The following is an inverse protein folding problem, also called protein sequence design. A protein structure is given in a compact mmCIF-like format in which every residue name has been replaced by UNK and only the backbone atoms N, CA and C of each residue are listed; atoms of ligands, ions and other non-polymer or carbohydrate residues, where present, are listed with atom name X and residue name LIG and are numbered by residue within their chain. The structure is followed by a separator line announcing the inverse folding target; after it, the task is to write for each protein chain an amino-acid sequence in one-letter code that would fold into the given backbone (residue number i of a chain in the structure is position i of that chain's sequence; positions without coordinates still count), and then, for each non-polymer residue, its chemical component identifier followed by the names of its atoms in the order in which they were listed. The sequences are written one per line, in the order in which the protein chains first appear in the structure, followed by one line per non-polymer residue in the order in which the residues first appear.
data_IF_840350369453
#
_entry.id   IF_840350369453
#
_cell.length_a   1.000
_cell.length_b   1.000
_cell.length_c   1.000
_cell.angle_alpha   90.00
_cell.angle_beta   90.00
_cell.angle_gamma   90.00
#
_symmetry.space_group_name_H-M   'P 1'
#
loop_
_entity.id
_entity.type
_entity.pdbx_description
1 polymer ?
#
# COMPACT_ATOMS: atom_id res chain seq x y z
N UNK A 1 -0.48 -16.37 15.44
CA UNK A 1 -0.87 -17.19 13.96
C UNK A 1 -1.59 -15.74 13.07
N UNK A 2 -1.42 -16.40 11.97
CA UNK A 2 -2.18 -15.78 11.05
C UNK A 2 -3.31 -15.56 11.05
N UNK A 3 -3.79 -14.00 10.69
CA UNK A 3 -5.31 -13.65 10.86
C UNK A 3 -5.82 -13.40 8.91
N UNK A 4 -6.83 -13.86 8.84
CA UNK A 4 -7.43 -13.71 7.76
C UNK A 4 -7.89 -11.73 7.46
N UNK A 5 -7.58 -11.50 5.97
CA UNK A 5 -8.17 -10.22 5.69
C UNK A 5 -9.00 -9.67 6.35
N UNK A 6 -10.51 -9.91 6.45
CA UNK A 6 -11.59 -10.18 7.35
C UNK A 6 -11.07 -8.81 9.02
N UNK A 7 -10.08 -10.37 9.43
CA UNK A 7 -9.79 -9.73 10.87
C UNK A 7 -9.05 -8.53 11.33
N UNK A 8 -8.20 -8.67 10.05
CA UNK A 8 -6.94 -7.33 10.32
C UNK A 8 -7.92 -5.69 9.63
N UNK A 9 -8.74 -6.24 8.02
CA UNK A 9 -9.63 -5.25 7.89
C UNK A 9 -10.49 -4.60 9.66
N UNK A 10 -11.02 -5.50 9.94
CA UNK A 10 -11.79 -5.12 11.60
C UNK A 10 -10.97 -4.81 12.82
N UNK A 11 -9.81 -5.09 12.52
CA UNK A 11 -8.54 -4.23 13.73
C UNK A 11 -8.28 -3.16 13.25
N UNK A 12 -8.07 -2.68 11.66
CA UNK A 12 -7.67 -1.32 11.14
C UNK A 12 -8.91 -0.22 11.19
N UNK A 13 -10.13 -0.59 10.98
CA UNK A 13 -11.12 -0.24 11.22
C UNK A 13 -11.81 0.36 12.10
N UNK A 14 -11.69 -0.21 13.60
CA UNK A 14 -11.51 -0.42 14.80
C UNK A 14 -10.44 0.98 15.41
N UNK A 15 -9.47 1.20 15.00
CA UNK A 15 -8.25 1.66 15.62
C UNK A 15 -8.30 3.33 14.63
N UNK A 16 -8.61 3.11 13.30
CA UNK A 16 -7.99 4.44 12.47
C UNK A 16 -9.63 4.72 12.01
N UNK A 17 -9.56 6.35 12.20
CA UNK A 17 -9.97 7.53 12.27
C UNK A 17 -10.60 7.86 10.73
N UNK A 18 -11.83 7.90 10.47
CA UNK A 18 -11.91 8.12 9.23
C UNK A 18 -12.30 9.67 9.17
N UNK A 19 -10.90 11.08 8.48
CA UNK A 19 -11.47 11.82 8.49
C UNK A 19 -10.66 12.51 7.46
N UNK A 20 -11.46 13.75 7.23
CA UNK A 20 -11.62 14.47 5.93
C UNK A 20 -9.88 14.58 5.69
N UNK A 21 -9.48 14.84 3.78
CA UNK A 21 -8.25 15.06 4.10
C UNK A 21 -7.32 13.92 4.34
N UNK A 22 -7.61 12.75 4.97
CA UNK A 22 -6.46 12.07 5.46
C UNK A 22 -6.56 11.30 3.63
N UNK A 23 -4.90 10.36 3.77
CA UNK A 23 -4.80 9.82 2.33
C UNK A 23 -5.69 8.47 2.47
N UNK A 24 -6.06 7.90 1.50
CA UNK A 24 -6.77 6.24 1.36
C UNK A 24 -5.69 5.35 2.27
N UNK A 25 -6.96 4.28 2.94
CA UNK A 25 -5.87 3.33 3.78
C UNK A 25 -4.53 2.91 3.06
N UNK A 26 -3.79 2.15 3.82
CA UNK A 26 -2.46 1.40 2.99
C UNK A 26 -2.44 -0.42 3.32
N UNK A 27 -2.42 -0.71 2.45
CA UNK A 27 -2.21 -2.29 2.83
C UNK A 27 -0.58 -2.35 2.68
N UNK A 28 0.02 -2.72 4.08
CA UNK A 28 1.28 -3.21 3.92
C UNK A 28 1.63 -4.86 3.42
N UNK A 29 1.79 -5.18 2.29
CA UNK A 29 1.95 -6.49 1.55
C UNK A 29 3.43 -7.02 1.27
N UNK A 30 3.76 -7.24 2.67
CA UNK A 30 5.69 -7.91 2.66
C UNK A 30 5.51 -9.57 3.20
N UNK A 31 6.86 -9.39 3.17
CA UNK A 31 7.27 -10.41 4.02
C UNK A 31 7.49 -10.39 5.34
N UNK A 32 6.67 -10.28 6.21
CA UNK A 32 7.08 -9.76 7.16
C UNK A 32 6.19 -10.64 8.05
N UNK A 33 6.82 -10.97 9.82
CA UNK A 33 6.33 -11.87 10.79
C UNK A 33 5.61 -13.24 10.42
N UNK A 34 5.00 -14.00 11.61
CA UNK A 34 5.19 -15.50 11.42
C UNK A 34 4.68 -15.86 10.25
N UNK A 35 3.97 -15.38 9.19
CA UNK A 35 3.10 -15.75 7.56
C UNK A 35 3.84 -16.50 6.86
N UNK A 36 5.39 -16.26 7.20
CA UNK A 36 6.18 -16.11 5.70
C UNK A 36 6.29 -17.58 5.00
N UNK A 37 5.89 -18.39 5.25
CA UNK A 37 5.45 -20.02 5.05
C UNK A 37 4.39 -20.37 4.80
N UNK A 38 3.97 -20.78 3.62
CA UNK A 38 3.46 -22.63 2.82
C UNK A 38 1.69 -21.93 2.63
N UNK A 39 1.61 -20.04 2.59
CA UNK A 39 0.23 -19.87 2.11
C UNK A 39 0.82 -19.92 0.57
N UNK A 40 -0.62 -20.25 0.31
CA UNK A 40 -0.99 -20.33 -1.60
C UNK A 40 -1.14 -18.95 -1.61
N UNK A 41 -0.87 -18.69 -3.10
CA UNK A 41 -0.77 -17.58 -4.38
C UNK A 41 -2.22 -17.00 -4.36
N UNK A 42 -3.32 -18.40 -4.33
CA UNK A 42 -4.41 -17.69 -4.16
C UNK A 42 -5.35 -17.62 -3.03
N UNK A 43 -4.74 -17.82 -1.69
CA UNK A 43 -5.07 -17.62 -0.68
C UNK A 43 -4.77 -16.18 -0.41
N UNK A 44 -3.25 -16.12 -0.41
CA UNK A 44 -2.86 -14.25 -0.21
C UNK A 44 -3.27 -13.58 -1.22
N UNK A 45 -3.55 -13.70 -2.71
CA UNK A 45 -4.94 -12.82 -3.16
C UNK A 45 -6.16 -12.81 -2.69
N UNK A 46 -6.43 -13.48 -2.45
CA UNK A 46 -8.32 -13.50 -1.60
C UNK A 46 -8.27 -13.17 -0.42
N UNK A 47 -6.76 -12.99 0.35
CA UNK A 47 -6.85 -12.17 1.88
C UNK A 47 -6.82 -10.69 1.44
N UNK A 48 -5.95 -10.31 0.67
CA UNK A 48 -5.61 -9.29 0.32
C UNK A 48 -6.63 -8.52 -0.81
N UNK A 49 -7.65 -9.01 -1.48
CA UNK A 49 -8.72 -8.35 -1.91
C UNK A 49 -9.76 -8.62 -0.98
N UNK A 50 -9.85 -9.45 0.12
CA UNK A 50 -11.12 -9.59 1.08
C UNK A 50 -10.82 -7.85 2.06
N UNK A 51 -9.76 -7.64 2.55
CA UNK A 51 -8.89 -6.59 2.97
C UNK A 51 -9.15 -5.41 2.70
N UNK A 52 -8.82 -5.00 1.02
CA UNK A 52 -9.08 -4.38 -0.04
C UNK A 52 -10.51 -3.90 -0.12
N UNK A 53 -11.15 -4.56 -0.41
CA UNK A 53 -13.05 -4.35 -0.32
C UNK A 53 -13.63 -3.99 0.94
N UNK A 54 -13.06 -4.57 1.98
CA UNK A 54 -13.38 -4.34 3.17
C UNK A 54 -12.97 -2.79 3.84
N UNK A 55 -11.67 -2.39 3.61
CA UNK A 55 -11.97 -0.98 3.83
C UNK A 55 -12.07 0.03 2.57
N UNK A 56 -12.36 -0.43 1.53
CA UNK A 56 -13.21 0.85 0.68
C UNK A 56 -14.49 0.70 1.10
N UNK A 57 -15.09 -0.23 1.47
CA UNK A 57 -16.19 -0.33 2.07
C UNK A 57 -16.91 0.75 3.50
N UNK A 58 -15.65 0.56 3.97
CA UNK A 58 -15.72 1.13 5.40
C UNK A 58 -15.36 2.96 5.16
N UNK A 59 -14.08 3.16 4.03
CA UNK A 59 -13.41 4.84 4.27
C UNK A 59 -14.05 5.45 3.41
N UNK A 60 -14.75 4.61 2.01
CA UNK A 60 -15.32 5.45 0.93
C UNK A 60 -14.27 5.33 -0.02
N UNK A 61 -12.56 4.67 0.09
CA UNK A 61 -12.08 4.95 -0.88
C UNK A 61 -11.25 4.00 -1.08
N UNK A 62 -10.58 3.04 -2.53
CA UNK A 62 -9.78 2.21 -2.36
C UNK A 62 -8.63 1.98 -1.93
N UNK A 63 -8.11 1.68 -0.88
CA UNK A 63 -7.22 1.58 -0.57
C UNK A 63 -5.87 1.20 -1.44
N UNK A 64 -4.29 1.81 -1.30
CA UNK A 64 -3.52 1.68 -1.73
C UNK A 64 -2.59 0.40 -1.73
N UNK A 65 -1.80 -0.07 -2.04
CA UNK A 65 -1.12 -1.67 -2.38
C UNK A 65 0.40 -1.14 -1.52
N UNK A 66 0.69 -1.05 -0.42
CA UNK A 66 2.18 -1.45 -0.33
C UNK A 66 2.88 -2.18 -0.70
N UNK A 67 3.77 -2.78 -1.55
CA UNK A 67 4.94 -3.68 -1.90
C UNK A 67 6.40 -3.74 -1.96
N UNK A 68 7.10 -4.55 -1.34
CA UNK A 68 8.81 -4.46 -2.33
C UNK A 68 8.57 -5.78 -3.65
N UNK A 69 9.50 -5.99 -4.34
CA UNK A 69 9.52 -6.72 -5.78
C UNK A 69 9.65 -7.72 -5.71
N UNK A 70 9.69 -8.59 -4.29
CA UNK A 70 9.92 -9.66 -3.90
C UNK A 70 8.90 -10.25 -3.69
N UNK A 71 8.19 -9.33 -2.88
CA UNK A 71 6.47 -9.72 -2.44
C UNK A 71 6.02 -9.64 -3.78
N UNK A 72 5.93 -8.85 -4.86
CA UNK A 72 5.06 -8.86 -6.08
C UNK A 72 5.25 -9.56 -6.75
N UNK A 73 6.93 -10.21 -7.17
CA UNK A 73 7.01 -11.63 -7.62
C UNK A 73 6.24 -12.63 -7.47
N UNK A 74 6.47 -12.77 -6.11
CA UNK A 74 6.55 -14.22 -5.39
C UNK A 74 4.34 -14.24 -5.28
N UNK A 75 3.78 -13.35 -5.51
CA UNK A 75 2.50 -13.47 -5.17
C UNK A 75 1.09 -12.47 -5.96
N UNK A 76 2.02 -11.26 -6.44
CA UNK A 76 1.22 -10.51 -6.88
C UNK A 76 1.16 -10.23 -8.55
N UNK A 77 2.14 -10.67 -9.03
CA UNK A 77 2.55 -10.40 -10.23
C UNK A 77 1.41 -10.74 -11.41
N UNK A 78 1.15 -10.26 -12.04
CA UNK A 78 -0.18 -10.59 -13.15
C UNK A 78 -1.55 -10.74 -12.50
N UNK A 79 -1.88 -9.56 -10.66
CA UNK A 79 -2.73 -9.82 -10.25
C UNK A 79 -3.22 -8.75 -10.15
N UNK A 80 -4.40 -8.55 -9.39
CA UNK A 80 -4.38 -6.96 -8.90
C UNK A 80 -3.93 -5.46 -9.64
N UNK A 81 -4.44 -6.10 -11.44
CA UNK A 81 -3.74 -4.49 -12.15
C UNK A 81 -4.60 -3.83 -11.82
N UNK A 82 -5.86 -3.99 -11.65
CA UNK A 82 -6.41 -2.42 -11.68
C UNK A 82 -6.46 -1.56 -10.31
N UNK A 83 -5.27 -2.40 -9.30
CA UNK A 83 -5.31 -1.23 -7.42
C UNK A 83 -4.12 -0.64 -7.85
N UNK A 84 -3.73 0.67 -7.33
CA UNK A 84 -2.65 1.61 -6.85
C UNK A 84 -1.55 0.97 -6.09
N UNK A 85 -0.47 1.04 -6.49
CA UNK A 85 0.43 0.88 -5.49
C UNK A 85 1.59 1.73 -4.99
N UNK A 86 1.92 1.59 -3.92
CA UNK A 86 3.11 2.39 -3.36
C UNK A 86 4.39 0.84 -3.19
N UNK A 87 4.92 1.61 -4.30
CA UNK A 87 6.27 0.43 -4.54
C UNK A 87 7.46 0.99 -3.77
N UNK A 88 8.05 -0.24 -2.94
CA UNK A 88 9.15 0.03 -2.16
C UNK A 88 10.53 -0.56 -4.06
N UNK A 89 11.33 0.17 -4.19
CA UNK A 89 12.75 0.16 -4.63
C UNK A 89 13.61 1.34 -4.17
N UNK A 90 14.34 0.59 -3.27
CA UNK A 90 15.72 1.49 -2.97
C UNK A 90 16.56 1.83 -4.09
N UNK A 91 17.19 3.44 -4.02
CA UNK A 91 18.04 3.59 -4.84
C UNK A 91 17.71 3.72 -6.11
N UNK A 92 16.73 3.24 -7.17
CA UNK A 92 16.86 2.55 -8.61
C UNK A 92 15.21 3.09 -8.78
N UNK A 93 14.59 4.07 -9.42
CA UNK A 93 13.30 3.70 -9.76
C UNK A 93 12.30 2.43 -9.92
N UNK A 94 11.24 2.04 -9.34
CA UNK A 94 10.57 0.61 -9.27
C UNK A 94 10.63 0.33 -11.23
N UNK A 95 11.11 -0.97 -11.50
CA UNK A 95 11.23 -1.54 -12.79
C UNK A 95 10.23 -2.29 -13.28
N UNK A 96 8.77 -2.69 -12.03
CA UNK A 96 8.22 -3.60 -12.13
C UNK A 96 6.94 -2.92 -12.12
N UNK A 97 5.86 -2.96 -11.99
CA UNK A 97 4.66 -2.14 -11.72
C UNK A 97 4.56 -0.74 -12.38
N UNK A 98 5.17 -0.27 -13.56
CA UNK A 98 5.46 1.30 -13.94
C UNK A 98 4.50 1.84 -14.25
N UNK A 99 3.04 1.05 -14.67
CA UNK A 99 2.05 1.81 -14.96
C UNK A 99 1.01 2.31 -13.70
N UNK A 100 1.16 1.27 -12.45
CA UNK A 100 0.23 1.38 -11.56
C UNK A 100 0.31 1.70 -10.03
N UNK A 101 1.75 2.41 -10.14
CA UNK A 101 2.29 2.79 -8.71
C UNK A 101 2.08 4.23 -8.99
N UNK A 102 1.47 4.77 -7.73
CA UNK A 102 1.14 6.04 -7.18
C UNK A 102 2.37 6.78 -6.62
N UNK A 103 2.97 6.23 -5.39
CA UNK A 103 4.01 6.01 -4.38
C UNK A 103 4.99 5.30 -4.69
N UNK A 104 6.30 6.05 -4.21
CA UNK A 104 7.85 4.98 -4.35
C UNK A 104 7.95 5.60 -2.94
N UNK A 105 9.14 4.44 -2.49
CA UNK A 105 9.93 4.47 -1.25
C UNK A 105 11.12 4.20 -1.97
N UNK A 106 11.78 5.50 -1.84
CA UNK A 106 13.25 5.38 -2.51
C UNK A 106 14.86 5.27 -1.12
N UNK A 107 13.88 5.19 -0.12
CA UNK A 107 14.98 5.86 1.02
C UNK A 107 14.39 4.65 2.23
N UNK A 108 15.39 4.13 2.65
CA UNK A 108 14.63 3.95 4.41
C UNK A 108 15.69 4.62 5.40
N UNK A 109 16.96 4.64 5.16
CA UNK A 109 17.35 5.42 6.34
C UNK A 109 17.76 6.36 6.16
N UNK A 110 17.09 7.44 5.60
CA UNK A 110 16.79 9.30 5.28
C UNK A 110 17.42 9.99 6.43
N UNK A 111 17.23 11.19 6.27
CA UNK A 111 17.28 11.79 7.71
C UNK A 111 16.29 12.90 7.11
N UNK A 112 15.70 13.42 8.52
CA UNK A 112 14.98 14.71 7.98
C UNK A 112 14.76 15.85 9.57
N UNK A 113 14.62 16.92 8.95
CA UNK A 113 14.67 18.08 10.28
C UNK A 113 13.31 17.85 10.88
N UNK A 114 13.26 17.32 12.27
CA UNK A 114 12.17 17.50 12.93
C UNK A 114 11.67 15.80 13.02
N UNK A 115 12.46 14.74 12.72
CA UNK A 115 12.55 13.18 12.73
C UNK A 115 14.02 13.12 13.94
N UNK A 116 14.00 12.03 14.67
CA UNK A 116 15.08 12.03 15.52
C UNK A 116 15.24 10.22 15.04
N UNK A 117 16.08 9.88 14.25
CA UNK A 117 16.55 8.56 13.89
C UNK A 117 16.13 8.34 11.96
N UNK A 118 16.65 7.08 11.39
CA UNK A 118 16.39 6.53 10.14
C UNK A 118 14.78 7.30 9.84
N UNK A 119 14.45 7.73 9.05
CA UNK A 119 13.10 7.44 8.17
C UNK A 119 13.16 7.00 6.64
N UNK A 120 11.74 6.54 6.39
CA UNK A 120 11.63 6.05 5.44
C UNK A 120 11.18 7.45 4.25
N UNK A 121 11.94 7.41 2.70
CA UNK A 121 11.59 8.60 2.55
C UNK A 121 10.44 8.15 1.21
N UNK A 122 9.92 8.97 0.52
CA UNK A 122 8.45 8.55 -0.48
C UNK A 122 8.49 9.92 -1.61
N UNK A 123 8.34 9.53 -2.46
CA UNK A 123 8.22 10.48 -3.80
C UNK A 123 5.98 9.70 -4.03
N UNK A 124 5.59 10.89 -4.79
CA UNK A 124 4.43 10.83 -5.31
C UNK A 124 4.84 11.14 -6.70
N UNK A 125 4.04 10.21 -7.48
CA UNK A 125 3.98 10.15 -9.07
C UNK A 125 2.80 11.26 -9.52
N UNK A 126 3.63 12.43 -9.31
CA UNK A 126 2.80 13.58 -10.22
C UNK A 126 2.93 14.85 -9.33
N UNK A 127 2.55 16.00 -10.19
CA UNK A 127 2.86 17.07 -9.42
C UNK A 127 1.99 17.48 -8.03
N UNK A 128 2.55 18.62 -7.72
CA UNK A 128 1.66 19.13 -6.46
C UNK A 128 -0.02 19.13 -6.65
N UNK A 129 -0.66 19.43 -7.70
CA UNK A 129 -1.74 19.75 -8.25
C UNK A 129 -2.49 18.43 -8.08
N UNK A 130 -2.05 17.43 -8.64
CA UNK A 130 -2.50 15.82 -8.64
C UNK A 130 -2.15 15.20 -6.90
N UNK A 131 -0.85 15.39 -6.44
CA UNK A 131 -1.28 14.85 -4.86
C UNK A 131 -2.51 15.61 -4.26
N UNK A 132 -2.84 16.86 -4.35
CA UNK A 132 -4.10 17.41 -3.68
C UNK A 132 -5.19 16.31 -4.24
N UNK A 133 -5.34 16.42 -5.40
CA UNK A 133 -6.09 15.94 -5.76
C UNK A 133 -6.48 14.39 -5.48
N UNK A 134 -5.27 13.72 -5.57
CA UNK A 134 -5.23 12.34 -4.65
C UNK A 134 -5.47 12.27 -3.52
N UNK A 135 -5.45 13.09 -2.80
CA UNK A 135 -5.68 13.22 -1.00
C UNK A 135 -6.94 13.75 -0.97
N UNK A 136 -7.65 14.57 -1.86
CA UNK A 136 -9.36 14.96 -1.51
C UNK A 136 -10.01 13.79 -2.21
N UNK A 137 -9.64 12.76 -2.83
CA UNK A 137 -10.21 11.87 -3.69
C UNK A 137 -11.18 12.24 -4.93
N UNK A 138 -10.59 13.42 -5.91
CA UNK A 138 -10.99 14.03 -6.49
C UNK A 138 -10.97 12.85 -8.09
N UNK A 139 -11.65 12.48 -9.15
CA UNK A 139 -11.11 11.63 -10.18
C UNK A 139 -10.32 12.60 -11.00
N UNK A 140 -9.32 11.70 -11.38
CA UNK A 140 -8.33 12.93 -12.55
C UNK A 140 -8.79 13.36 -13.64
N UNK A 141 -9.29 14.94 -13.98
CA UNK A 141 -9.96 15.39 -14.84
C UNK A 141 -9.17 15.86 -16.12
#
# INVERSE_FOLDING_TARGET
QCRSGAEQAKNFIATVPSEHGALPPVIDAEHMGPCRTGQQVSSVIREITTLLDALEAHYGRRPVIYTGSEFDAAYLQGRLAGERFWLRSLFWPPSFRTGQWVIWQFHDAGTRAGINGPVDLNVFRGSWRQFEAFVADEPDR
#
